data_IF_927296694876
#
_entry.id   IF_927296694876
#
_cell.length_a   1.000
_cell.length_b   1.000
_cell.length_c   1.000
_cell.angle_alpha   90.00
_cell.angle_beta   90.00
_cell.angle_gamma   90.00
#
_symmetry.space_group_name_H-M   'P 1'
#
loop_
_entity.id
_entity.type
_entity.pdbx_description
1 polymer ?
#
# COMPACT_ATOMS: atom_id res chain seq x y z
N UNK A 1 -2.17 31.90 -0.59
CA UNK A 1 -3.35 32.37 0.29
C UNK A 1 -3.04 33.35 1.36
N UNK A 2 -4.18 34.49 0.87
CA UNK A 2 -3.59 35.73 1.40
C UNK A 2 -4.33 36.21 2.18
N UNK A 3 -5.35 35.37 2.38
CA UNK A 3 -6.26 36.25 3.17
C UNK A 3 -6.32 35.21 4.36
N UNK A 4 -6.78 35.71 5.75
CA UNK A 4 -6.87 34.89 6.95
C UNK A 4 -8.35 33.53 6.87
N UNK A 5 -8.21 32.32 7.18
CA UNK A 5 -9.36 31.58 7.01
C UNK A 5 -10.95 31.73 7.90
N UNK A 6 -10.27 32.58 8.98
CA UNK A 6 -11.01 32.56 10.20
C UNK A 6 -11.65 33.86 10.17
N UNK A 7 -10.94 34.74 9.33
CA UNK A 7 -11.84 36.72 9.72
C UNK A 7 -11.62 37.16 7.89
N UNK A 8 -10.85 36.87 7.52
CA UNK A 8 -10.62 37.25 5.85
C UNK A 8 -9.74 38.75 5.66
N UNK A 9 -9.16 39.08 6.88
CA UNK A 9 -8.31 39.92 7.16
C UNK A 9 -7.20 39.57 6.08
N UNK A 10 -5.94 40.31 5.71
CA UNK A 10 -4.99 40.19 5.06
C UNK A 10 -3.64 39.66 6.09
N UNK A 11 -3.04 38.04 4.98
CA UNK A 11 -1.79 37.90 6.03
C UNK A 11 -0.58 38.67 5.86
N UNK A 12 0.18 38.62 7.18
CA UNK A 12 0.99 39.60 7.08
C UNK A 12 2.24 38.58 7.61
N UNK A 13 3.67 38.58 7.08
CA UNK A 13 4.41 37.97 7.66
C UNK A 13 4.80 37.75 8.93
N UNK A 14 4.96 36.57 9.58
CA UNK A 14 5.00 36.33 11.08
C UNK A 14 6.52 36.28 11.43
N UNK A 15 7.28 35.06 10.29
CA UNK A 15 9.05 35.05 10.44
C UNK A 15 8.99 33.82 9.26
N UNK A 16 10.45 33.89 8.79
CA UNK A 16 11.14 32.94 7.65
C UNK A 16 11.24 32.02 8.39
N UNK A 17 10.88 30.10 7.97
CA UNK A 17 11.20 29.35 8.46
C UNK A 17 12.81 28.91 8.20
N UNK A 18 13.63 27.97 8.83
CA UNK A 18 14.87 27.86 8.12
C UNK A 18 14.92 27.29 6.57
N UNK A 19 15.92 28.05 5.70
CA UNK A 19 16.05 27.40 4.32
C UNK A 19 16.00 26.15 4.51
N UNK A 20 15.14 25.06 3.98
CA UNK A 20 16.18 23.58 3.93
C UNK A 20 15.71 23.12 2.17
N UNK A 21 16.61 22.00 1.67
CA UNK A 21 17.05 21.83 0.81
C UNK A 21 15.98 21.04 0.25
N UNK A 22 15.30 20.70 -0.43
CA UNK A 22 13.96 20.09 -1.48
C UNK A 22 14.82 19.40 -2.95
N UNK A 23 14.85 18.11 -2.50
CA UNK A 23 15.25 17.02 -4.19
C UNK A 23 13.56 16.97 -4.60
N UNK A 24 13.91 17.02 -5.49
CA UNK A 24 12.29 16.90 -6.75
C UNK A 24 12.94 15.84 -7.84
N UNK A 25 12.02 15.41 -8.49
CA UNK A 25 12.12 14.94 -9.61
C UNK A 25 12.72 16.15 -11.40
N UNK A 26 12.02 16.60 -10.91
CA UNK A 26 12.91 18.32 -11.94
C UNK A 26 13.95 18.82 -11.30
N UNK A 27 14.53 18.52 -10.10
CA UNK A 27 15.98 19.18 -9.57
C UNK A 27 16.15 19.67 -7.96
N UNK A 28 17.32 19.80 -7.82
CA UNK A 28 17.66 20.45 -6.46
C UNK A 28 17.32 21.73 -6.20
N UNK A 29 16.51 22.29 -4.93
CA UNK A 29 16.58 23.64 -4.57
C UNK A 29 16.59 23.82 -3.53
N UNK A 30 17.03 25.11 -3.12
CA UNK A 30 17.00 25.58 -1.40
C UNK A 30 15.84 26.07 -0.84
N UNK A 31 14.55 26.13 -0.88
CA UNK A 31 13.56 26.56 -0.48
C UNK A 31 13.79 27.25 0.75
N UNK A 32 13.03 29.07 1.19
CA UNK A 32 12.86 29.78 2.21
C UNK A 32 11.57 29.74 1.97
N UNK A 33 10.87 29.16 3.11
CA UNK A 33 9.80 29.29 3.47
C UNK A 33 9.28 30.72 4.00
N UNK A 34 8.38 31.94 3.62
CA UNK A 34 7.68 32.48 4.77
C UNK A 34 6.31 32.38 5.32
N UNK A 35 6.54 32.11 6.58
CA UNK A 35 5.62 31.78 7.10
C UNK A 35 4.79 33.05 7.92
N UNK A 36 3.21 33.09 7.54
CA UNK A 36 2.18 34.01 7.79
C UNK A 36 1.19 34.17 8.92
N UNK A 37 0.79 35.03 9.31
CA UNK A 37 0.10 34.92 10.64
C UNK A 37 -1.35 36.20 9.86
N UNK A 38 -2.45 36.03 10.74
CA UNK A 38 -3.83 36.90 10.83
C UNK A 38 -3.02 38.35 10.38
N UNK A 39 -3.41 39.40 10.47
CA UNK A 39 -2.96 40.74 10.65
C UNK A 39 -4.35 41.37 11.57
N UNK A 40 -5.41 40.70 11.85
CA UNK A 40 -6.37 41.22 12.87
C UNK A 40 -5.44 40.72 14.29
N UNK A 41 -5.59 41.42 15.44
CA UNK A 41 -4.92 40.82 16.60
C UNK A 41 -5.95 39.95 17.45
N UNK A 42 -7.18 40.56 17.36
CA UNK A 42 -8.43 40.24 17.92
C UNK A 42 -8.58 38.74 17.28
N UNK A 43 -8.34 37.94 16.32
CA UNK A 43 -8.39 37.10 15.34
C UNK A 43 -7.69 35.92 16.12
N UNK A 44 -8.26 34.19 16.43
CA UNK A 44 -7.74 33.54 16.45
C UNK A 44 -6.41 33.16 15.67
N UNK A 45 -6.13 33.58 14.43
CA UNK A 45 -5.22 33.23 12.93
C UNK A 45 -4.23 34.13 13.60
N UNK A 46 -4.07 34.93 14.72
CA UNK A 46 -3.31 36.16 15.26
C UNK A 46 -1.80 35.29 15.75
N UNK A 47 -2.20 33.91 16.60
CA UNK A 47 -1.46 32.97 17.20
C UNK A 47 -0.82 32.04 16.08
N UNK A 48 -1.81 31.74 15.46
CA UNK A 48 -1.42 30.55 14.49
C UNK A 48 0.03 30.90 13.42
N UNK A 49 0.28 30.16 12.84
CA UNK A 49 0.89 29.81 11.71
C UNK A 49 0.75 29.35 10.48
N UNK A 50 0.44 30.18 9.26
CA UNK A 50 -0.30 29.91 8.07
C UNK A 50 1.24 29.67 7.42
N UNK A 51 1.29 28.38 7.11
CA UNK A 51 2.48 27.63 6.12
C UNK A 51 1.81 27.87 5.22
N UNK A 52 3.39 28.04 3.81
CA UNK A 52 2.53 28.05 2.06
C UNK A 52 2.63 26.45 1.72
N UNK A 53 1.34 26.59 1.40
CA UNK A 53 0.35 25.87 1.01
C UNK A 53 0.79 24.41 -0.38
N UNK A 54 1.34 25.02 -1.21
CA UNK A 54 1.89 24.73 -2.44
C UNK A 54 3.32 24.07 -1.43
N UNK A 55 4.13 24.26 -0.96
CA UNK A 55 5.01 23.87 -0.42
C UNK A 55 4.97 22.37 0.68
N UNK A 56 3.90 22.67 1.04
CA UNK A 56 3.36 21.41 2.23
C UNK A 56 3.05 20.35 1.55
N UNK A 57 2.20 20.44 0.44
CA UNK A 57 1.25 20.03 -0.96
C UNK A 57 3.01 18.86 -1.28
N UNK A 58 3.62 19.12 -1.70
CA UNK A 58 5.03 18.78 -2.48
C UNK A 58 5.96 17.99 -1.28
N UNK A 59 6.20 18.13 -0.24
CA UNK A 59 7.33 17.61 0.88
C UNK A 59 6.72 17.42 2.39
N UNK A 60 7.07 16.34 2.64
CA UNK A 60 6.93 15.79 4.02
C UNK A 60 7.53 16.30 5.08
N UNK A 61 7.06 16.93 6.48
CA UNK A 61 8.07 17.35 7.30
C UNK A 61 9.05 16.44 7.66
N UNK A 62 10.20 17.01 8.02
CA UNK A 62 11.32 16.67 8.18
C UNK A 62 12.22 15.69 7.35
N UNK A 63 11.97 15.79 5.84
CA UNK A 63 12.35 14.78 4.76
C UNK A 63 12.99 15.86 3.51
N UNK A 64 13.68 15.07 2.96
CA UNK A 64 14.28 16.86 2.22
C UNK A 64 13.68 16.19 0.07
N UNK A 65 13.65 14.69 0.06
CA UNK A 65 12.62 14.36 -0.90
C UNK A 65 11.29 14.37 -1.00
N UNK A 66 11.11 15.03 -2.25
CA UNK A 66 9.39 15.30 -2.08
C UNK A 66 8.68 14.21 -2.27
N UNK A 67 7.22 14.30 -2.62
CA UNK A 67 6.31 12.96 -2.94
C UNK A 67 6.13 12.79 -4.31
N UNK A 68 6.33 13.65 -4.88
CA UNK A 68 7.15 13.10 -6.53
C UNK A 68 8.13 11.93 -6.24
N UNK A 69 8.75 11.76 -5.86
CA UNK A 69 9.93 10.82 -5.62
C UNK A 69 9.42 9.72 -5.19
N UNK A 70 8.93 10.13 -4.06
CA UNK A 70 8.28 8.86 -2.79
C UNK A 70 7.18 8.07 -3.77
N UNK A 71 6.86 8.58 -4.50
CA UNK A 71 5.48 7.92 -5.78
C UNK A 71 6.42 7.80 -6.83
N UNK A 72 7.50 8.36 -7.38
CA UNK A 72 8.15 7.30 -8.47
C UNK A 72 9.28 6.00 -7.91
N UNK A 73 9.45 6.20 -6.36
CA UNK A 73 9.64 5.43 -6.19
C UNK A 73 8.94 4.34 -5.51
N UNK A 74 7.72 4.06 -5.25
CA UNK A 74 6.35 3.02 -5.51
C UNK A 74 5.97 2.69 -6.10
N UNK A 75 6.20 3.44 -7.56
CA UNK A 75 5.53 2.85 -8.64
C UNK A 75 7.14 1.55 -8.84
N UNK A 76 7.93 2.30 -9.09
CA UNK A 76 9.35 1.64 -9.71
C UNK A 76 9.43 0.15 -8.94
N UNK A 77 8.88 0.10 -7.95
CA UNK A 77 8.63 -1.06 -6.58
C UNK A 77 7.00 -2.17 -7.01
N UNK A 78 6.27 -1.44 -6.75
CA UNK A 78 5.26 -2.21 -6.65
C UNK A 78 4.50 -2.51 -8.19
N UNK A 79 4.44 -1.46 -9.24
CA UNK A 79 3.87 -1.70 -10.15
C UNK A 79 5.11 -2.28 -11.71
N UNK A 80 6.65 -1.82 -11.53
CA UNK A 80 7.43 -2.16 -11.97
C UNK A 80 8.47 -3.10 -11.64
N UNK A 81 7.93 -4.08 -10.04
CA UNK A 81 8.85 -5.25 -9.70
C UNK A 81 9.97 -4.67 -9.68
N UNK A 82 10.42 -3.80 -9.66
CA UNK A 82 12.16 -3.57 -9.05
C UNK A 82 12.39 -3.84 -8.06
N UNK A 83 13.68 -4.23 -8.32
CA UNK A 83 14.95 -4.39 -6.90
C UNK A 83 15.23 -2.53 -6.16
N UNK A 84 16.03 -2.86 -4.98
CA UNK A 84 16.28 -1.27 -4.75
C UNK A 84 17.21 -1.19 -5.41
N UNK A 85 18.28 -1.87 -6.10
CA UNK A 85 19.39 -1.79 -6.91
C UNK A 85 19.13 -0.80 -8.00
N UNK A 86 17.84 -1.93 -8.80
CA UNK A 86 17.38 -1.16 -9.93
C UNK A 86 16.74 0.10 -9.86
N UNK A 87 16.05 0.44 -8.42
CA UNK A 87 15.14 1.75 -8.15
C UNK A 87 16.61 2.86 -8.16
N UNK A 88 17.62 2.05 -7.23
CA UNK A 88 18.46 3.14 -7.33
C UNK A 88 19.65 3.88 -8.36
N UNK A 89 19.55 3.25 -9.72
CA UNK A 89 20.42 3.51 -10.36
C UNK A 89 19.17 3.96 -11.41
N UNK A 90 17.78 4.10 -11.41
CA UNK A 90 16.62 4.59 -12.16
C UNK A 90 17.03 6.12 -11.81
N UNK A 91 16.81 6.26 -10.20
CA UNK A 91 16.91 7.83 -9.42
C UNK A 91 18.28 8.11 -10.22
N UNK A 92 19.40 7.57 -10.30
CA UNK A 92 20.85 7.75 -10.76
C UNK A 92 20.72 8.37 -12.08
N UNK A 93 20.10 7.93 -12.69
CA UNK A 93 19.62 7.69 -14.36
C UNK A 93 19.21 9.44 -14.36
N UNK A 94 18.35 10.34 -13.65
CA UNK A 94 17.59 11.59 -12.75
C UNK A 94 18.43 11.93 -12.13
N UNK A 95 19.74 12.27 -12.21
CA UNK A 95 20.96 12.65 -11.65
C UNK A 95 20.36 12.60 -10.01
N UNK A 96 19.36 12.01 -9.29
CA UNK A 96 18.97 11.64 -7.57
C UNK A 96 19.82 10.59 -7.07
N UNK A 97 20.96 11.60 -6.06
CA UNK A 97 21.98 10.59 -5.30
C UNK A 97 20.98 9.98 -4.14
N UNK A 98 21.30 8.94 -4.13
CA UNK A 98 20.65 8.51 -2.25
C UNK A 98 21.05 7.45 -1.71
N UNK A 99 21.25 7.38 -0.92
CA UNK A 99 21.85 5.67 0.02
C UNK A 99 21.02 4.95 -0.04
N UNK A 100 21.35 3.65 0.32
CA UNK A 100 19.89 2.35 0.52
C UNK A 100 19.73 2.98 1.37
N UNK A 101 20.10 3.30 2.37
CA UNK A 101 18.65 3.19 3.96
C UNK A 101 17.96 4.51 3.31
N UNK A 102 18.24 5.28 3.26
CA UNK A 102 17.31 6.34 2.33
C UNK A 102 15.97 6.27 1.31
N UNK A 103 16.56 5.31 0.65
CA UNK A 103 16.04 4.58 -0.47
C UNK A 103 14.61 3.70 0.42
N UNK A 104 15.14 2.82 1.79
CA UNK A 104 14.67 1.91 2.07
C UNK A 104 13.55 2.84 3.17
N UNK A 105 13.81 3.39 3.53
CA UNK A 105 13.24 4.43 4.50
C UNK A 105 11.82 5.12 3.80
N UNK A 106 12.32 5.98 2.16
CA UNK A 106 11.22 6.45 1.28
C UNK A 106 10.20 5.63 0.59
N UNK A 107 10.63 3.77 0.79
CA UNK A 107 9.70 3.09 -0.14
C UNK A 107 9.01 2.57 1.32
N UNK A 108 9.12 3.15 2.93
CA UNK A 108 8.35 2.81 3.63
C UNK A 108 7.26 3.81 4.03
N UNK A 109 8.20 4.64 3.71
CA UNK A 109 7.05 6.19 3.88
C UNK A 109 6.48 6.12 2.57
N UNK A 110 6.35 5.17 1.17
CA UNK A 110 5.14 5.24 0.40
C UNK A 110 4.48 4.54 0.83
N UNK A 111 4.86 3.20 1.38
CA UNK A 111 3.85 2.20 2.11
C UNK A 111 2.94 2.39 3.15
N UNK A 112 3.16 3.57 3.79
CA UNK A 112 2.66 4.08 4.87
C UNK A 112 1.32 5.14 4.29
N UNK A 113 1.89 5.85 3.51
CA UNK A 113 1.25 6.78 2.61
C UNK A 113 -0.31 5.90 1.92
N UNK A 114 0.16 5.13 1.14
CA UNK A 114 -0.55 4.27 0.39
C UNK A 114 -1.39 3.26 1.58
N UNK A 115 -0.97 2.78 2.90
CA UNK A 115 -1.98 2.21 3.89
C UNK A 115 -2.91 3.47 3.97
N UNK A 116 -2.34 4.28 4.85
CA UNK A 116 -3.73 5.33 4.98
C UNK A 116 -4.63 5.48 4.12
N UNK A 117 -4.28 6.35 2.54
CA UNK A 117 -4.90 6.17 1.78
C UNK A 117 -5.81 5.33 1.72
N UNK A 118 -5.74 4.19 1.07
CA UNK A 118 -6.67 2.80 1.40
C UNK A 118 -7.39 3.20 2.72
N UNK A 119 -7.33 3.03 3.85
CA UNK A 119 -7.77 3.49 5.10
C UNK A 119 -8.93 4.58 4.99
N UNK A 120 -8.66 5.90 4.56
CA UNK A 120 -9.44 6.58 4.24
C UNK A 120 -10.30 5.89 3.43
N UNK A 121 -10.40 5.46 2.36
CA UNK A 121 -10.68 5.98 0.87
C UNK A 121 -11.36 4.26 0.60
N UNK A 122 -11.52 3.56 1.89
CA UNK A 122 -12.70 2.42 1.93
C UNK A 122 -14.13 2.30 1.74
N UNK A 123 -14.86 3.67 1.50
CA UNK A 123 -15.84 3.80 1.05
C UNK A 123 -16.11 3.96 -0.52
N UNK A 124 -14.92 4.81 -1.17
CA UNK A 124 -14.52 4.97 -2.33
C UNK A 124 -14.32 3.56 -2.97
N UNK A 125 -13.87 3.19 -2.32
CA UNK A 125 -13.42 1.90 -2.89
C UNK A 125 -14.67 0.88 -2.72
N UNK A 126 -15.27 0.68 -2.06
CA UNK A 126 -16.39 -0.48 -1.82
C UNK A 126 -17.50 -0.15 -3.02
N UNK A 127 -17.65 1.56 -3.39
CA UNK A 127 -18.51 2.09 -4.51
C UNK A 127 -17.80 1.39 -5.66
N UNK A 128 -16.67 1.68 -5.95
CA UNK A 128 -16.09 0.94 -7.09
C UNK A 128 -15.82 -0.42 -6.86
N UNK A 129 -16.02 -1.27 -5.79
CA UNK A 129 -15.87 -2.86 -6.21
C UNK A 129 -17.53 -3.21 -6.20
N UNK A 130 -18.69 -2.26 -5.73
CA UNK A 130 -19.67 -2.86 -6.00
C UNK A 130 -20.18 -4.04 -5.54
N UNK A 131 -20.62 -5.42 -6.13
CA UNK A 131 -20.81 -6.54 -6.46
C UNK A 131 -19.55 -7.17 -6.49
N UNK A 132 -18.95 -7.99 -5.60
CA UNK A 132 -17.83 -8.39 -5.45
C UNK A 132 -17.37 -10.12 -4.96
N UNK A 133 -16.27 -10.43 -5.87
CA UNK A 133 -16.61 -12.13 -5.10
C UNK A 133 -15.04 -11.46 -4.22
N UNK A 134 -14.74 -12.33 -3.20
CA UNK A 134 -13.46 -12.38 -2.27
C UNK A 134 -12.65 -13.82 -2.67
N UNK A 135 -11.71 -13.64 -2.86
CA UNK A 135 -10.28 -14.28 -2.86
C UNK A 135 -9.57 -14.23 -1.73
N UNK A 136 -9.14 -15.44 -0.87
CA UNK A 136 -8.26 -15.33 0.33
C UNK A 136 -7.01 -16.04 0.30
N UNK A 137 -6.09 -15.46 -0.03
CA UNK A 137 -4.90 -16.22 0.19
C UNK A 137 -4.29 -16.47 1.58
N UNK A 138 -3.23 -17.31 1.34
CA UNK A 138 -2.37 -17.22 2.95
C UNK A 138 -1.32 -17.51 2.35
N UNK A 139 0.13 -16.81 3.30
CA UNK A 139 1.17 -16.85 2.44
C UNK A 139 2.06 -16.89 4.25
N UNK A 140 3.32 -17.15 4.29
CA UNK A 140 4.35 -16.83 5.29
C UNK A 140 4.64 -15.83 5.08
N UNK A 141 5.20 -15.25 6.45
CA UNK A 141 5.66 -14.10 6.23
C UNK A 141 7.31 -14.46 6.88
N UNK A 142 7.95 -13.44 7.09
CA UNK A 142 9.94 -13.59 7.19
C UNK A 142 9.61 -13.77 8.88
N UNK A 143 8.38 -13.41 9.73
CA UNK A 143 8.28 -13.62 11.21
C UNK A 143 7.77 -14.82 11.41
N UNK A 144 7.54 -15.77 10.73
CA UNK A 144 6.83 -17.39 10.53
C UNK A 144 5.45 -17.13 10.93
N UNK A 145 5.02 -16.12 11.07
CA UNK A 145 3.32 -15.70 11.12
C UNK A 145 3.27 -15.83 9.58
N UNK A 146 1.37 -16.46 9.26
CA UNK A 146 0.69 -16.43 8.02
C UNK A 146 0.18 -15.20 7.82
N UNK A 147 0.37 -14.55 6.95
CA UNK A 147 0.12 -13.29 6.31
C UNK A 147 -1.33 -13.52 6.06
N UNK A 148 -2.54 -13.30 5.96
CA UNK A 148 -3.69 -13.75 5.00
C UNK A 148 -3.87 -12.51 4.31
N UNK A 149 -4.71 -12.35 2.88
CA UNK A 149 -4.79 -11.60 2.31
C UNK A 149 -5.80 -11.61 1.66
N UNK A 150 -6.78 -10.52 1.50
CA UNK A 150 -8.18 -10.53 1.45
C UNK A 150 -8.12 -9.96 -0.32
N UNK A 151 -8.32 -9.90 -1.47
CA UNK A 151 -8.64 -9.39 -2.45
C UNK A 151 -9.67 -9.75 -3.19
N UNK A 152 -10.60 -8.58 -4.02
CA UNK A 152 -11.56 -8.87 -4.74
C UNK A 152 -10.82 -9.85 -6.08
N UNK A 153 -11.59 -11.04 -6.39
CA UNK A 153 -11.21 -11.50 -7.71
C UNK A 153 -11.14 -11.14 -8.95
N UNK A 154 -11.71 -9.98 -9.17
CA UNK A 154 -12.50 -9.47 -10.59
C UNK A 154 -11.24 -8.67 -10.90
N UNK A 155 -10.77 -7.65 -10.06
CA UNK A 155 -9.53 -7.11 -10.67
C UNK A 155 -8.71 -6.58 -9.57
N UNK A 156 -8.40 -7.70 -8.46
CA UNK A 156 -7.46 -8.10 -7.76
C UNK A 156 -6.55 -6.95 -6.46
N UNK A 157 -7.73 -5.61 -6.13
CA UNK A 157 -7.74 -4.80 -5.25
C UNK A 157 -7.79 -5.34 -3.87
N UNK A 158 -6.33 -5.46 -3.31
CA UNK A 158 -6.65 -5.39 -1.92
C UNK A 158 -7.62 -4.97 -1.20
N UNK A 159 -8.05 -5.86 -0.36
CA UNK A 159 -9.10 -5.46 0.65
C UNK A 159 -8.62 -5.07 2.17
N UNK A 160 -7.57 -6.18 2.10
CA UNK A 160 -7.26 -6.43 3.83
C UNK A 160 -5.97 -7.31 3.46
N UNK A 161 -5.18 -6.94 4.46
CA UNK A 161 -4.36 -8.03 4.64
C UNK A 161 -3.57 -7.99 5.97
N UNK A 162 -3.40 -9.40 7.08
CA UNK A 162 -2.98 -8.98 8.40
C UNK A 162 -2.15 -10.08 8.94
N UNK A 163 -1.09 -10.69 9.52
CA UNK A 163 -0.65 -11.66 9.66
C UNK A 163 -1.82 -12.42 10.97
N UNK A 164 -1.78 -13.63 11.23
CA UNK A 164 -2.38 -14.27 12.58
C UNK A 164 -1.06 -15.01 13.24
N UNK A 165 -1.26 -15.27 14.54
CA UNK A 165 -0.54 -15.60 15.65
C UNK A 165 -0.17 -17.23 15.31
N UNK A 166 -1.54 -17.78 14.60
CA UNK A 166 -1.75 -18.90 14.46
C UNK A 166 -2.72 -19.13 13.35
N UNK A 167 -2.84 -20.21 12.82
CA UNK A 167 -3.50 -20.88 11.69
C UNK A 167 -5.08 -21.62 12.21
N UNK A 168 -5.68 -20.63 13.16
CA UNK A 168 -7.22 -21.38 13.91
C UNK A 168 -8.27 -20.09 13.55
N UNK A 169 -9.24 -20.82 14.02
CA UNK A 169 -10.27 -19.67 13.77
C UNK A 169 -10.70 -18.63 14.34
N UNK A 170 -10.11 -18.52 15.96
CA UNK A 170 -10.13 -17.50 16.84
C UNK A 170 -9.31 -16.58 16.17
N UNK A 171 -8.18 -16.74 15.23
CA UNK A 171 -7.26 -15.78 15.40
C UNK A 171 -7.55 -15.40 13.36
N UNK A 172 -8.26 -15.88 13.05
CA UNK A 172 -8.25 -16.07 11.43
C UNK A 172 -9.59 -15.01 11.52
N UNK A 173 -10.64 -15.66 12.34
CA UNK A 173 -12.01 -15.13 12.01
C UNK A 173 -12.23 -13.88 12.37
N UNK A 174 -11.52 -12.89 13.05
CA UNK A 174 -11.33 -11.50 13.41
C UNK A 174 -11.06 -10.92 11.75
N UNK A 175 -9.96 -11.22 11.34
CA UNK A 175 -9.46 -10.33 10.26
C UNK A 175 -10.95 -10.40 9.00
N UNK A 176 -11.49 -11.84 8.90
CA UNK A 176 -12.49 -11.84 8.00
C UNK A 176 -13.99 -11.08 8.30
N UNK A 177 -14.29 -10.81 9.59
CA UNK A 177 -15.01 -10.01 10.13
C UNK A 177 -15.27 -8.43 9.66
N UNK A 178 -13.66 -8.43 9.69
CA UNK A 178 -13.09 -6.67 9.49
C UNK A 178 -12.94 -6.57 7.80
N UNK A 179 -13.12 -7.44 7.07
CA UNK A 179 -13.67 -7.65 5.67
C UNK A 179 -14.45 -7.00 5.35
N UNK A 180 -15.70 -7.91 5.91
CA UNK A 180 -16.80 -7.96 5.77
C UNK A 180 -17.52 -6.32 6.88
N UNK A 181 -16.60 -6.23 7.82
CA UNK A 181 -17.35 -4.79 8.11
C UNK A 181 -17.07 -4.05 7.33
N UNK A 182 -16.22 -3.61 6.44
CA UNK A 182 -15.72 -3.00 5.81
C UNK A 182 -16.34 -2.63 4.38
N UNK A 183 -16.56 -3.93 3.74
CA UNK A 183 -16.93 -3.35 2.55
C UNK A 183 -17.94 -3.89 1.92
N UNK A 184 -18.62 -4.73 2.99
CA UNK A 184 -20.49 -5.21 2.82
C UNK A 184 -19.85 -7.07 3.21
N UNK A 185 -21.04 -7.92 2.79
CA UNK A 185 -20.78 -8.88 2.23
C UNK A 185 -20.50 -9.08 0.98
N UNK A 186 -19.64 -10.33 0.48
CA UNK A 186 -19.40 -11.00 -0.89
C UNK A 186 -20.32 -11.53 -1.81
N UNK A 187 -20.39 -11.62 -2.71
CA UNK A 187 -21.59 -12.64 -3.75
C UNK A 187 -20.88 -13.73 -2.96
N UNK A 188 -19.29 -14.23 -3.21
CA UNK A 188 -18.96 -15.61 -3.31
C UNK A 188 -17.27 -15.48 -2.50
N UNK A 189 -17.08 -16.15 -1.98
CA UNK A 189 -15.81 -16.62 -1.34
C UNK A 189 -14.98 -17.50 -2.14
N UNK A 190 -13.52 -17.32 -2.33
CA UNK A 190 -12.79 -18.36 -3.30
C UNK A 190 -11.52 -18.29 -1.95
N UNK A 191 -11.55 -19.30 -1.72
CA UNK A 191 -10.27 -19.72 -0.77
C UNK A 191 -9.15 -21.19 -0.83
N UNK A 192 -8.09 -21.36 -0.28
CA UNK A 192 -7.81 -22.79 0.00
C UNK A 192 -9.04 -23.44 0.52
N UNK A 193 -8.76 -25.10 0.94
CA UNK A 193 -9.59 -25.51 2.00
C UNK A 193 -8.52 -25.99 3.41
N UNK A 194 -8.36 -24.46 3.57
CA UNK A 194 -7.73 -24.46 5.14
C UNK A 194 -8.94 -24.70 6.02
N UNK A 195 -9.04 -25.42 7.40
CA UNK A 195 -9.74 -25.40 8.15
C UNK A 195 -10.36 -23.92 8.70
N UNK A 196 -9.42 -23.57 9.41
CA UNK A 196 -9.81 -22.18 9.95
C UNK A 196 -10.82 -21.61 9.31
N UNK A 197 -10.23 -21.54 7.67
CA UNK A 197 -11.14 -20.35 6.13
C UNK A 197 -12.46 -20.87 6.46
N UNK A 198 -13.00 -22.65 6.08
CA UNK A 198 -14.08 -22.68 5.93
C UNK A 198 -15.07 -22.37 7.15
N UNK A 199 -15.03 -22.70 8.50
CA UNK A 199 -15.03 -22.57 9.25
C UNK A 199 -15.30 -21.29 9.67
N UNK A 200 -14.29 -20.38 9.87
CA UNK A 200 -14.59 -18.88 9.58
C UNK A 200 -15.88 -18.34 8.82
N UNK A 201 -15.46 -18.98 7.50
CA UNK A 201 -16.47 -18.53 6.31
C UNK A 201 -18.26 -18.88 6.94
N UNK A 202 -18.47 -20.01 6.97
CA UNK A 202 -19.07 -20.37 7.61
C UNK A 202 -20.35 -19.76 9.10
N UNK A 203 -18.97 -19.88 9.88
CA UNK A 203 -19.92 -18.48 10.98
C UNK A 203 -20.48 -17.32 10.76
N UNK A 204 -19.42 -16.36 9.78
CA UNK A 204 -19.62 -14.60 9.75
C UNK A 204 -20.68 -14.75 8.36
N UNK A 205 -20.76 -15.67 7.01
CA UNK A 205 -21.53 -15.79 6.09
C UNK A 205 -21.78 -17.03 5.64
N UNK A 206 -23.20 -17.47 6.12
CA UNK A 206 -23.34 -19.14 6.37
C UNK A 206 -24.13 -18.95 4.84
N UNK A 207 -24.98 -18.23 4.19
CA UNK A 207 -25.79 -18.13 3.12
C UNK A 207 -24.57 -17.83 1.95
N UNK A 208 -23.47 -16.98 1.88
CA UNK A 208 -22.48 -16.82 1.14
C UNK A 208 -22.10 -18.16 0.17
N UNK A 209 -21.97 -18.38 -0.76
CA UNK A 209 -21.23 -19.23 -1.65
C UNK A 209 -19.91 -19.49 -1.36
N UNK A 210 -18.81 -20.69 -1.02
CA UNK A 210 -17.76 -20.43 -0.64
C UNK A 210 -17.69 -21.64 -2.19
N UNK A 211 -16.49 -21.50 -2.75
CA UNK A 211 -15.69 -22.12 -3.49
C UNK A 211 -14.60 -22.25 -3.27
N UNK A 212 -13.82 -23.54 -2.97
CA UNK A 212 -12.11 -23.44 -3.43
C UNK A 212 -11.23 -23.22 -4.46
N UNK A 213 -10.27 -22.67 -4.28
CA UNK A 213 -9.25 -22.08 -5.11
C UNK A 213 -8.84 -22.94 -6.48
N UNK A 214 -9.40 -23.20 -7.47
CA UNK A 214 -9.16 -24.01 -8.57
C UNK A 214 -7.60 -24.10 -8.60
N UNK A 215 -6.74 -23.06 -8.50
CA UNK A 215 -5.13 -23.22 -8.63
C UNK A 215 -4.68 -24.00 -7.58
N UNK A 216 -4.84 -23.81 -6.44
CA UNK A 216 -4.04 -24.42 -5.34
C UNK A 216 -4.85 -26.40 -5.59
N UNK A 217 -6.19 -26.22 -6.08
CA UNK A 217 -6.65 -27.64 -6.46
C UNK A 217 -5.83 -28.49 -7.34
N UNK A 218 -5.82 -27.52 -8.56
CA UNK A 218 -4.89 -27.98 -9.76
C UNK A 218 -3.41 -28.60 -9.78
N UNK A 219 -2.66 -27.60 -8.50
CA UNK A 219 -1.10 -27.50 -8.18
C UNK A 219 -1.14 -28.53 -6.69
N UNK A 220 -2.23 -28.96 -5.93
CA UNK A 220 -2.22 -29.63 -5.26
C UNK A 220 -2.39 -31.30 -6.18
N UNK A 221 -2.85 -31.34 -7.36
CA UNK A 221 -3.61 -32.82 -8.47
C UNK A 221 -1.80 -32.82 -9.05
N UNK A 222 -1.45 -31.68 -9.50
CA UNK A 222 -0.49 -31.66 -10.04
C UNK A 222 0.90 -32.34 -9.31
N UNK A 223 1.32 -32.41 -8.01
CA UNK A 223 2.16 -32.91 -7.29
C UNK A 223 2.23 -34.71 -7.33
N UNK A 224 0.99 -35.31 -7.60
CA UNK A 224 1.04 -36.36 -8.39
C UNK A 224 1.75 -36.75 -9.36
N UNK A 225 2.09 -36.09 -10.10
CA UNK A 225 2.71 -35.81 -11.24
C UNK A 225 4.14 -35.84 -11.51
N UNK A 226 4.59 -35.08 -10.33
CA UNK A 226 5.67 -34.41 -10.20
C UNK A 226 7.43 -35.46 -10.69
N UNK A 227 7.15 -36.67 -10.38
CA UNK A 227 8.13 -37.46 -10.66
C UNK A 227 7.94 -37.68 -12.17
N UNK A 228 7.29 -37.92 -13.33
CA UNK A 228 6.68 -37.96 -14.26
C UNK A 228 7.36 -36.73 -14.51
N UNK A 229 7.31 -35.43 -14.41
CA UNK A 229 7.33 -34.51 -14.78
C UNK A 229 8.97 -33.94 -14.53
N UNK A 230 10.17 -34.61 -13.46
CA UNK A 230 10.75 -34.20 -13.17
C UNK A 230 11.70 -35.34 -14.40
N UNK A 231 11.40 -36.62 -14.35
CA UNK A 231 11.92 -37.35 -15.31
C UNK A 231 12.13 -37.15 -17.08
N UNK A 232 11.06 -36.85 -17.43
CA UNK A 232 9.82 -35.77 -18.62
C UNK A 232 11.09 -35.06 -18.85
N UNK A 233 11.32 -34.18 -18.20
CA UNK A 233 12.58 -32.78 -18.15
C UNK A 233 13.91 -33.19 -17.98
N UNK A 234 14.06 -33.94 -17.58
CA UNK A 234 15.51 -35.00 -17.59
C UNK A 234 15.60 -35.59 -19.15
N UNK A 235 14.69 -36.26 -19.58
CA UNK A 235 14.60 -37.25 -20.84
C UNK A 235 14.83 -36.10 -22.22
N UNK A 236 14.30 -34.34 -21.95
CA UNK A 236 13.82 -33.38 -22.87
C UNK A 236 15.42 -33.15 -23.21
N UNK A 237 16.06 -33.08 -21.83
CA UNK A 237 16.78 -31.98 -21.38
C UNK A 237 18.55 -32.78 -22.17
N UNK A 238 18.07 -34.33 -22.13
CA UNK A 238 19.34 -35.08 -22.42
C UNK A 238 19.13 -35.26 -23.58
N UNK A 239 18.24 -34.85 -24.42
CA UNK A 239 18.07 -35.30 -26.04
C UNK A 239 18.33 -34.67 -26.90
N UNK A 240 18.68 -32.99 -26.40
CA UNK A 240 19.11 -31.81 -27.19
C UNK A 240 17.98 -31.59 -28.72
N UNK A 241 17.10 -31.81 -28.10
CA UNK A 241 15.99 -31.14 -29.23
C UNK A 241 16.52 -29.63 -29.21
N UNK A 242 16.48 -29.08 -30.11
CA UNK A 242 17.20 -27.84 -29.89
C UNK A 242 15.72 -26.84 -29.80
#
# INVERSE_FOLDING_TARGET
MDRCPFCGSALRRKYNANPRRLITLDGEYYVLERVSRCSNRECTGYESSFRAENLQAIILPRKIFSLDIIMYIGTLRYEEHKTYEEIKEALGKKRIRISMGELTNLTMTFESLIKGWHEEHVQEIKEKLGEYVVSIDGTYSYTGKTLYIFHSYENGVVLYANTTEKDDVPHFQPLLEKVVGMYGLPMAVISDMQPAIIESVKNVMPNIPHQYCQYHFIKNAGSFMETEYKELGTAIKKKEVP
#
